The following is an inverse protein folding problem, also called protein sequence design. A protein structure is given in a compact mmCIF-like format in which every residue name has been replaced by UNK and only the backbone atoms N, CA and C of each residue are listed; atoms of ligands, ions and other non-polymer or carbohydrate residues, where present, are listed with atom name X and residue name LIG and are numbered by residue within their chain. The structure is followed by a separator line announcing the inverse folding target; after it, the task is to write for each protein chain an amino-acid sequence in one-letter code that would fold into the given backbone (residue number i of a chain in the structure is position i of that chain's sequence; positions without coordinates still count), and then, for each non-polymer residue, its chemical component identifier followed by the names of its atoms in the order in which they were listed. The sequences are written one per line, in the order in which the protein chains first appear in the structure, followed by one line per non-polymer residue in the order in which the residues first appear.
data_IF_971243809010
#
_entry.id   IF_971243809010
#
_cell.length_a   1.000
_cell.length_b   1.000
_cell.length_c   1.000
_cell.angle_alpha   90.00
_cell.angle_beta   90.00
_cell.angle_gamma   90.00
#
_symmetry.space_group_name_H-M   'P 1'
#
loop_
_entity.id
_entity.type
_entity.pdbx_description
1 polymer ?
#
# COMPACT_ATOMS: atom_id res chain seq x y z
N UNK A 1 -62.14 -57.62 -28.91
CA UNK A 1 -60.63 -57.03 -28.14
C UNK A 1 -59.97 -56.33 -29.19
N UNK A 2 -59.38 -55.83 -29.60
CA UNK A 2 -59.69 -54.26 -30.04
C UNK A 2 -58.08 -53.69 -30.15
N UNK A 3 -58.02 -53.67 -32.06
CA UNK A 3 -56.81 -53.31 -32.38
C UNK A 3 -56.23 -51.96 -32.25
N UNK A 4 -56.61 -51.20 -30.72
CA UNK A 4 -56.16 -49.43 -30.33
C UNK A 4 -55.22 -49.84 -29.38
N UNK A 5 -54.97 -51.01 -28.74
CA UNK A 5 -53.81 -50.67 -27.99
C UNK A 5 -52.31 -50.70 -28.36
N UNK A 6 -51.93 -51.13 -29.73
CA UNK A 6 -50.80 -51.82 -30.52
C UNK A 6 -50.05 -50.19 -31.02
N UNK A 7 -51.25 -49.12 -31.11
CA UNK A 7 -51.20 -47.64 -31.79
C UNK A 7 -50.18 -47.21 -30.89
N UNK A 8 -50.58 -46.99 -29.83
CA UNK A 8 -49.92 -45.77 -28.82
C UNK A 8 -48.77 -46.40 -27.78
N UNK A 9 -48.45 -47.43 -28.08
CA UNK A 9 -47.35 -48.26 -27.63
C UNK A 9 -46.23 -47.82 -28.84
N UNK A 10 -45.98 -47.85 -30.24
CA UNK A 10 -45.04 -46.92 -30.86
C UNK A 10 -44.63 -46.14 -31.34
N UNK A 11 -46.28 -44.89 -30.40
CA UNK A 11 -46.16 -43.69 -30.71
C UNK A 11 -45.02 -42.73 -29.41
N UNK A 12 -44.88 -43.37 -28.13
CA UNK A 12 -44.55 -43.58 -27.01
C UNK A 12 -42.75 -43.81 -27.30
N UNK A 13 -42.61 -44.89 -28.28
CA UNK A 13 -40.81 -45.35 -28.21
C UNK A 13 -40.51 -44.43 -29.36
N UNK A 14 -40.99 -43.06 -30.47
CA UNK A 14 -40.56 -42.17 -31.10
C UNK A 14 -40.28 -41.40 -30.94
N UNK A 15 -40.90 -40.59 -29.57
CA UNK A 15 -40.56 -39.08 -28.88
C UNK A 15 -39.44 -39.11 -27.86
N UNK A 16 -38.34 -40.28 -27.61
CA UNK A 16 -37.70 -40.54 -26.62
C UNK A 16 -36.52 -40.72 -27.28
N UNK A 17 -36.14 -40.31 -28.50
CA UNK A 17 -34.96 -40.38 -29.53
C UNK A 17 -34.53 -39.23 -30.19
N UNK A 18 -35.49 -38.07 -30.03
CA UNK A 18 -35.08 -36.43 -30.60
C UNK A 18 -34.72 -36.07 -29.46
N UNK A 19 -34.58 -36.47 -28.02
CA UNK A 19 -33.77 -35.45 -27.06
C UNK A 19 -32.47 -35.58 -26.85
N UNK A 20 -31.95 -35.96 -27.44
CA UNK A 20 -30.35 -36.07 -26.99
C UNK A 20 -29.66 -35.89 -28.32
N UNK A 21 -29.67 -34.39 -28.42
CA UNK A 21 -28.48 -33.24 -29.27
C UNK A 21 -28.85 -32.07 -28.82
N UNK A 22 -26.95 -31.83 -28.08
CA UNK A 22 -27.34 -30.46 -28.24
C UNK A 22 -27.15 -29.86 -26.85
N UNK A 23 -26.84 -30.56 -25.93
CA UNK A 23 -25.92 -29.36 -25.00
C UNK A 23 -24.70 -29.36 -25.15
N UNK A 24 -24.52 -27.46 -25.69
CA UNK A 24 -23.37 -27.05 -25.92
C UNK A 24 -22.17 -27.27 -24.86
N UNK A 25 -21.10 -28.36 -25.02
CA UNK A 25 -20.15 -28.30 -24.22
C UNK A 25 -19.81 -26.68 -24.00
N UNK A 26 -20.01 -26.20 -23.07
CA UNK A 26 -19.56 -24.66 -22.75
C UNK A 26 -18.27 -25.07 -22.01
N UNK A 27 -16.80 -25.25 -22.98
CA UNK A 27 -15.73 -25.30 -22.79
C UNK A 27 -15.32 -23.61 -22.00
N UNK A 28 -15.81 -23.56 -20.73
CA UNK A 28 -15.41 -22.47 -20.06
C UNK A 28 -13.62 -23.29 -20.28
N UNK A 29 -13.17 -22.34 -21.24
CA UNK A 29 -11.47 -21.58 -20.93
C UNK A 29 -11.50 -21.72 -19.12
N UNK A 30 -11.09 -22.81 -18.70
CA UNK A 30 -10.43 -22.63 -17.46
C UNK A 30 -9.64 -21.50 -17.31
N UNK A 31 -9.34 -20.09 -16.95
CA UNK A 31 -8.28 -19.54 -17.13
C UNK A 31 -6.91 -20.39 -16.25
N UNK A 32 -5.92 -20.34 -17.24
CA UNK A 32 -4.54 -21.61 -16.61
C UNK A 32 -4.77 -21.17 -15.20
N UNK A 33 -4.95 -22.40 -14.38
CA UNK A 33 -4.97 -22.01 -12.95
C UNK A 33 -3.27 -21.56 -12.83
N UNK A 34 -3.08 -20.35 -12.10
CA UNK A 34 -1.42 -20.16 -11.65
C UNK A 34 -0.44 -21.28 -11.48
N UNK A 35 0.66 -21.62 -11.57
CA UNK A 35 1.19 -22.31 -10.89
C UNK A 35 1.29 -22.10 -9.30
N UNK A 36 1.23 -24.04 -9.06
CA UNK A 36 1.51 -23.56 -7.24
C UNK A 36 2.22 -22.79 -6.37
N UNK A 37 2.11 -22.36 -5.40
CA UNK A 37 3.01 -21.12 -4.72
C UNK A 37 3.39 -22.33 -3.49
N UNK A 38 4.91 -22.15 -3.86
CA UNK A 38 5.54 -23.54 -2.80
C UNK A 38 6.05 -22.29 -1.76
N UNK A 39 5.68 -22.39 -0.28
CA UNK A 39 7.02 -22.18 0.56
C UNK A 39 7.62 -22.41 1.09
N UNK A 40 9.09 -22.49 1.47
CA UNK A 40 9.92 -22.77 2.51
C UNK A 40 9.48 -23.08 3.41
N UNK A 41 9.14 -21.45 3.70
CA UNK A 41 8.89 -21.14 5.42
C UNK A 41 7.35 -20.19 5.06
N UNK A 42 6.62 -20.44 6.24
CA UNK A 42 5.67 -19.46 6.99
C UNK A 42 5.25 -19.99 7.73
N UNK A 43 4.87 -18.39 8.80
CA UNK A 43 4.89 -17.74 10.13
C UNK A 43 4.67 -16.17 10.32
N UNK A 44 4.65 -16.41 11.45
CA UNK A 44 4.00 -14.91 12.25
C UNK A 44 5.41 -14.35 13.31
N UNK A 45 5.67 -13.00 13.46
CA UNK A 45 6.40 -12.62 14.63
C UNK A 45 5.84 -11.50 15.18
N UNK A 46 6.22 -10.73 16.43
CA UNK A 46 6.21 -10.11 16.73
C UNK A 46 6.84 -8.57 17.11
N UNK A 47 7.15 -7.71 16.81
CA UNK A 47 8.49 -6.78 17.10
C UNK A 47 8.09 -5.14 17.78
N UNK A 48 9.08 -4.91 18.55
CA UNK A 48 9.08 -3.85 19.42
C UNK A 48 7.85 -4.40 20.51
N UNK A 49 7.19 -3.50 21.46
CA UNK A 49 6.31 -3.93 22.59
C UNK A 49 7.14 -4.08 23.82
N UNK A 50 6.31 -3.53 24.71
CA UNK A 50 6.75 -3.70 26.47
C UNK A 50 5.87 -4.04 27.47
N UNK A 51 5.56 -4.58 28.61
CA UNK A 51 4.62 -4.54 29.27
C UNK A 51 4.36 -3.36 29.82
N UNK A 52 2.80 -2.74 30.24
CA UNK A 52 1.98 -1.26 30.49
C UNK A 52 1.65 -2.10 32.04
N UNK A 53 3.07 -1.45 33.14
CA UNK A 53 2.72 -1.88 34.43
C UNK A 53 1.53 -0.90 34.93
N UNK A 54 1.79 0.25 34.10
CA UNK A 54 0.63 1.43 34.55
C UNK A 54 -0.56 1.34 35.04
N UNK A 55 -1.02 0.55 34.02
CA UNK A 55 -2.52 -0.20 34.18
C UNK A 55 -2.39 -1.58 35.11
N UNK A 56 -3.83 -2.16 35.64
CA UNK A 56 -4.12 -3.11 36.24
C UNK A 56 -3.67 -4.64 35.41
N UNK A 57 -4.10 -4.53 34.51
CA UNK A 57 -3.92 -5.76 33.38
C UNK A 57 -2.95 -5.85 33.10
N UNK A 58 -1.55 -5.02 33.49
CA UNK A 58 -0.20 -4.85 32.61
C UNK A 58 -0.51 -5.42 30.87
N UNK A 59 -1.05 -4.78 30.25
CA UNK A 59 -1.07 -5.63 28.69
C UNK A 59 0.55 -5.54 27.89
N UNK A 60 0.54 -6.32 26.91
CA UNK A 60 1.45 -5.68 25.90
C UNK A 60 1.38 -4.62 25.02
N UNK A 61 2.00 -3.84 25.24
CA UNK A 61 1.76 -2.56 24.10
C UNK A 61 2.60 -2.47 23.48
N UNK A 62 2.82 -1.84 21.74
CA UNK A 62 3.76 -0.87 21.53
C UNK A 62 4.58 -2.24 20.92
N UNK A 63 3.67 -2.81 20.22
CA UNK A 63 4.49 -3.84 19.37
C UNK A 63 3.38 -4.10 17.82
N UNK A 64 4.15 -4.58 16.78
CA UNK A 64 3.32 -5.05 15.37
C UNK A 64 3.52 -6.44 15.28
N UNK A 65 2.39 -6.54 14.29
CA UNK A 65 2.34 -7.85 13.94
C UNK A 65 3.12 -7.83 12.72
N UNK A 66 3.88 -9.21 12.33
CA UNK A 66 4.32 -9.52 11.03
C UNK A 66 4.11 -10.78 11.03
N UNK A 67 3.56 -10.71 9.56
CA UNK A 67 2.96 -12.34 8.84
C UNK A 67 4.07 -12.79 7.95
N UNK A 68 5.21 -13.63 7.59
CA UNK A 68 5.92 -13.35 7.08
C UNK A 68 5.73 -15.09 6.39
N UNK A 69 6.21 -14.97 5.06
CA UNK A 69 6.33 -16.10 4.03
C UNK A 69 7.47 -15.79 3.30
N UNK A 70 8.38 -16.95 3.12
CA UNK A 70 9.65 -17.30 2.47
C UNK A 70 9.77 -18.46 1.12
N UNK A 71 9.57 -17.81 0.18
CA UNK A 71 9.23 -18.87 -1.18
C UNK A 71 10.38 -20.27 -1.18
N UNK A 72 10.23 -21.38 -1.52
CA UNK A 72 11.30 -22.56 -2.02
C UNK A 72 11.90 -21.99 -2.57
N UNK A 73 12.02 -21.46 -3.58
CA UNK A 73 12.75 -20.17 -4.39
C UNK A 73 13.35 -19.23 -4.26
N UNK A 74 13.96 -18.72 -3.27
CA UNK A 74 14.58 -17.51 -2.80
C UNK A 74 15.65 -17.08 -3.94
N UNK A 75 15.43 -15.88 -4.37
CA UNK A 75 15.78 -15.18 -5.91
C UNK A 75 16.86 -13.61 -5.20
N UNK A 76 15.79 -13.53 -4.08
CA UNK A 76 16.64 -12.14 -3.39
C UNK A 76 17.48 -12.04 -2.45
N UNK A 77 18.45 -11.63 -1.55
CA UNK A 77 18.65 -11.62 -0.52
C UNK A 77 17.68 -10.55 0.08
N UNK A 78 16.80 -10.01 -0.06
CA UNK A 78 16.75 -8.59 0.92
C UNK A 78 14.89 -8.99 0.91
N UNK A 79 14.45 -9.42 2.10
CA UNK A 79 12.87 -9.47 2.25
C UNK A 79 12.29 -7.71 1.56
N UNK A 80 10.51 -7.93 1.42
CA UNK A 80 9.58 -7.14 1.29
C UNK A 80 9.07 -7.10 2.88
N UNK A 81 9.17 -6.32 3.49
CA UNK A 81 8.04 -5.35 4.44
C UNK A 81 7.48 -4.56 4.00
N UNK A 82 6.11 -5.18 3.99
CA UNK A 82 4.65 -4.31 3.45
C UNK A 82 3.85 -3.54 4.54
N UNK A 83 4.18 -2.50 4.26
CA UNK A 83 2.96 -1.33 5.79
C UNK A 83 2.08 -0.73 5.14
N UNK A 84 1.49 -1.11 5.01
CA UNK A 84 -0.06 -0.90 5.13
C UNK A 84 -0.58 1.00 4.86
N UNK A 85 -1.62 0.99 4.45
CA UNK A 85 -2.09 2.62 5.11
C UNK A 85 -3.25 2.97 6.10
N UNK A 86 -3.54 4.05 6.34
CA UNK A 86 -4.75 4.40 6.48
C UNK A 86 -5.99 3.68 6.73
N UNK A 87 -6.51 3.44 8.05
CA UNK A 87 -7.98 2.28 8.41
C UNK A 87 -7.98 1.10 7.82
N UNK A 88 -6.54 0.22 7.17
CA UNK A 88 -6.11 -0.68 6.31
C UNK A 88 -5.09 -1.76 7.60
N UNK A 89 -5.39 -2.76 7.11
CA UNK A 89 -4.38 -4.13 7.23
C UNK A 89 -3.68 -4.50 6.75
N UNK A 90 -2.11 -5.37 7.21
CA UNK A 90 -1.70 -6.08 5.90
C UNK A 90 -2.73 -7.13 4.94
N UNK A 91 -4.33 -6.98 5.00
CA UNK A 91 -5.04 -7.62 3.89
C UNK A 91 -4.58 -6.92 2.91
N UNK A 92 -4.28 -5.68 3.07
CA UNK A 92 -3.91 -4.73 1.25
C UNK A 92 -3.32 -5.63 0.60
N UNK A 93 -2.17 -6.27 1.08
CA UNK A 93 -0.84 -6.94 0.16
C UNK A 93 -1.28 -8.39 0.09
N UNK A 94 -2.25 -9.30 0.69
CA UNK A 94 -2.51 -10.71 0.49
C UNK A 94 -3.38 -10.99 -0.04
N UNK A 95 -4.14 -10.39 -1.18
CA UNK A 95 -5.05 -10.88 -1.65
C UNK A 95 -5.95 -8.97 -1.81
N UNK A 96 -6.89 -9.23 -3.24
CA UNK A 96 -7.63 -8.22 -3.80
C UNK A 96 -9.41 -8.33 -3.49
N UNK A 97 -10.15 -7.57 -3.48
CA UNK A 97 -11.89 -7.92 -2.95
C UNK A 97 -12.27 -8.73 -3.77
N UNK A 98 -11.58 -8.76 -5.25
CA UNK A 98 -12.53 -9.41 -6.53
C UNK A 98 -11.63 -11.02 -6.41
N UNK A 99 -11.03 -11.34 -5.43
CA UNK A 99 -10.13 -12.80 -5.05
C UNK A 99 -9.00 -13.57 -6.00
N UNK A 100 -8.48 -12.22 -6.32
CA UNK A 100 -6.93 -12.48 -7.44
C UNK A 100 -5.91 -12.60 -6.06
N UNK A 101 -4.95 -12.95 -6.57
CA UNK A 101 -3.82 -12.51 -5.61
C UNK A 101 -3.05 -10.99 -5.41
N UNK A 102 -2.93 -10.94 -4.12
CA UNK A 102 -1.87 -9.87 -3.97
C UNK A 102 -0.49 -9.85 -4.14
N UNK A 103 -0.33 -8.20 -3.77
CA UNK A 103 1.26 -7.94 -3.97
C UNK A 103 2.01 -8.89 -3.32
N UNK A 104 1.95 -9.69 -1.95
CA UNK A 104 2.31 -10.65 -1.02
C UNK A 104 2.93 -11.70 -2.16
N UNK A 105 1.99 -12.65 -2.80
CA UNK A 105 1.86 -12.97 -3.80
C UNK A 105 2.74 -13.01 -5.24
N UNK A 106 2.39 -12.08 -6.34
CA UNK A 106 3.10 -11.80 -6.85
C UNK A 106 4.58 -11.56 -6.81
N UNK A 107 5.41 -10.98 -5.21
CA UNK A 107 6.68 -10.75 -4.93
C UNK A 107 7.38 -12.01 -4.58
N UNK A 108 6.50 -13.31 -4.18
CA UNK A 108 6.79 -14.16 -3.72
C UNK A 108 7.21 -14.97 -4.70
N UNK A 109 6.10 -15.13 -6.02
CA UNK A 109 6.72 -15.61 -7.13
C UNK A 109 7.90 -15.56 -8.19
N UNK A 110 8.20 -13.79 -7.52
CA UNK A 110 9.07 -13.53 -7.82
C UNK A 110 10.58 -13.65 -7.30
N UNK A 111 10.55 -14.84 -5.71
CA UNK A 111 11.65 -15.02 -5.14
C UNK A 111 12.16 -13.87 -3.94
N UNK A 112 10.96 -13.37 -4.09
CA UNK A 112 11.33 -12.05 -2.81
C UNK A 112 10.41 -13.18 -1.13
N UNK A 113 11.05 -12.67 -0.21
CA UNK A 113 10.42 -13.25 1.04
C UNK A 113 9.48 -12.06 1.12
N UNK A 114 8.57 -11.90 1.96
CA UNK A 114 7.78 -10.74 2.20
C UNK A 114 7.15 -10.95 3.75
N UNK A 115 7.41 -10.50 4.73
CA UNK A 115 7.21 -9.37 5.50
C UNK A 115 5.82 -8.43 5.76
N UNK A 116 4.17 -9.21 5.87
CA UNK A 116 3.16 -8.47 5.69
C UNK A 116 2.63 -7.75 6.98
N UNK A 117 3.18 -6.46 7.23
CA UNK A 117 2.99 -6.01 8.94
C UNK A 117 1.20 -5.29 9.35
N UNK A 118 0.56 -5.63 10.27
CA UNK A 118 0.20 -4.91 11.03
C UNK A 118 0.67 -4.26 12.11
N UNK A 119 0.58 -2.61 11.60
CA UNK A 119 0.92 -1.50 12.70
C UNK A 119 0.54 -1.99 13.70
N UNK A 120 1.22 -0.86 14.88
CA UNK A 120 1.01 -1.05 16.14
C UNK A 120 -0.76 -0.20 16.28
N UNK A 121 -1.36 -1.09 17.10
CA UNK A 121 -2.52 -0.86 17.18
C UNK A 121 -3.60 -0.85 16.55
N UNK A 122 -3.40 -1.79 15.38
CA UNK A 122 -4.24 -2.09 14.49
C UNK A 122 -4.30 -3.97 14.21
N UNK A 123 -5.14 -4.48 13.79
CA UNK A 123 -5.23 -5.90 13.28
C UNK A 123 -4.89 -6.46 14.11
N UNK A 124 -3.92 -7.94 13.89
CA UNK A 124 -3.32 -8.38 14.72
C UNK A 124 -2.55 -8.26 15.73
N UNK A 125 -1.98 -6.82 15.60
CA UNK A 125 -0.90 -6.38 16.67
C UNK A 125 -2.12 -6.01 17.80
N UNK A 126 -3.30 -5.88 18.00
CA UNK A 126 -4.32 -5.30 19.11
C UNK A 126 -4.39 -3.93 19.31
N UNK A 127 -5.08 -3.45 19.97
CA UNK A 127 -5.35 -2.32 20.56
C UNK A 127 -6.21 -2.27 22.22
N UNK A 128 -5.28 -1.47 22.93
CA UNK A 128 -5.98 -1.18 24.19
C UNK A 128 -6.04 0.49 24.60
N UNK A 129 -7.40 1.00 24.58
CA UNK A 129 -7.76 2.29 24.18
C UNK A 129 -6.96 2.84 25.41
N UNK A 130 -7.05 2.51 26.53
CA UNK A 130 -6.44 2.73 27.80
C UNK A 130 -5.00 3.44 27.72
N UNK A 131 -4.03 2.61 26.72
CA UNK A 131 -2.66 2.29 26.92
C UNK A 131 -2.33 3.75 25.10
N UNK A 132 -3.46 3.31 24.00
CA UNK A 132 -3.25 3.83 23.12
C UNK A 132 -4.29 5.30 22.71
N UNK A 133 -5.33 5.34 23.68
CA UNK A 133 -5.91 6.50 23.38
C UNK A 133 -7.08 5.85 22.18
N UNK A 134 -8.34 7.48 22.29
CA UNK A 134 -9.01 7.17 21.22
C UNK A 134 -8.66 6.78 19.42
N UNK A 135 -9.56 6.14 18.75
CA UNK A 135 -9.49 5.83 17.28
C UNK A 135 -10.39 6.30 16.80
N UNK A 136 -10.16 6.75 15.45
CA UNK A 136 -11.40 7.58 14.58
C UNK A 136 -11.67 6.04 13.59
N UNK A 137 -13.30 5.66 13.38
CA UNK A 137 -13.74 4.62 12.66
C UNK A 137 -13.36 4.76 10.78
N UNK A 138 -13.08 3.75 9.79
CA UNK A 138 -13.14 3.90 9.02
C UNK A 138 -14.49 5.01 8.60
N UNK A 139 -14.90 5.83 7.87
CA UNK A 139 -15.89 6.96 7.03
C UNK A 139 -16.14 6.22 5.85
N UNK A 140 -17.56 5.90 5.61
CA UNK A 140 -17.92 5.29 3.92
C UNK A 140 -17.84 6.21 3.22
N UNK A 141 -18.03 7.22 3.40
CA UNK A 141 -18.46 8.79 2.36
C UNK A 141 -16.93 9.12 1.60
N UNK A 142 -15.67 9.15 2.72
CA UNK A 142 -14.76 9.22 2.48
C UNK A 142 -13.98 7.92 1.49
N UNK A 143 -13.96 6.91 1.99
CA UNK A 143 -13.89 5.43 1.38
C UNK A 143 -14.32 5.38 -0.30
N UNK A 144 -15.57 5.78 -0.21
CA UNK A 144 -16.40 5.72 -1.72
C UNK A 144 -15.39 6.91 -2.59
N UNK A 145 -15.39 8.36 -1.77
CA UNK A 145 -14.37 9.60 -2.18
C UNK A 145 -13.56 9.18 -2.98
N UNK A 146 -12.07 8.60 -1.93
CA UNK A 146 -10.83 8.65 -2.13
C UNK A 146 -10.17 7.12 -2.78
N UNK A 147 -11.14 6.21 -2.21
CA UNK A 147 -10.44 4.69 -2.72
C UNK A 147 -10.97 3.99 -3.75
N UNK A 148 -12.56 4.19 -4.05
CA UNK A 148 -13.09 3.11 -4.65
C UNK A 148 -14.14 4.07 -5.91
N UNK A 149 -14.23 4.94 -5.76
CA UNK A 149 -15.07 5.80 -6.60
C UNK A 149 -14.84 7.38 -6.99
N UNK A 150 -13.40 7.57 -6.72
CA UNK A 150 -13.57 9.19 -6.83
C UNK A 150 -13.79 9.79 -8.07
N UNK A 151 -14.14 9.22 -9.22
CA UNK A 151 -14.79 9.62 -10.37
C UNK A 151 -16.06 10.08 -10.17
N UNK A 152 -17.23 9.83 -9.02
CA UNK A 152 -18.34 10.21 -9.00
C UNK A 152 -18.17 11.31 -8.29
N UNK A 153 -16.92 11.93 -7.32
CA UNK A 153 -17.43 13.07 -6.83
C UNK A 153 -16.71 14.42 -6.88
N UNK A 154 -15.57 13.85 -8.11
CA UNK A 154 -14.78 14.85 -8.44
C UNK A 154 -14.31 15.74 -7.73
N UNK A 155 -13.43 15.47 -6.88
CA UNK A 155 -12.68 16.15 -5.62
C UNK A 155 -11.57 17.07 -6.25
N UNK A 156 -10.99 16.33 -7.09
CA UNK A 156 -9.80 16.73 -7.79
C UNK A 156 -9.36 16.51 -9.28
N UNK A 157 -8.39 17.61 -9.82
CA UNK A 157 -8.73 17.24 -11.35
C UNK A 157 -8.51 15.98 -12.26
N UNK A 158 -8.01 15.02 -11.65
CA UNK A 158 -7.62 13.65 -11.94
C UNK A 158 -9.03 12.60 -11.63
N UNK A 159 -9.53 13.10 -10.63
CA UNK A 159 -10.68 12.09 -10.04
C UNK A 159 -11.18 11.37 -10.75
N UNK A 160 -11.77 12.30 -12.01
CA UNK A 160 -12.44 11.50 -12.94
C UNK A 160 -12.16 10.24 -14.58
N UNK A 161 -10.71 10.06 -13.88
CA UNK A 161 -9.50 9.27 -14.71
C UNK A 161 -9.92 7.60 -14.07
N UNK A 162 -10.34 7.56 -12.74
CA UNK A 162 -10.64 6.37 -12.17
C UNK A 162 -11.50 5.13 -12.85
N UNK A 163 -10.79 4.11 -13.51
CA UNK A 163 -11.37 3.48 -14.17
C UNK A 163 -10.91 1.15 -14.03
N UNK A 164 -10.22 1.55 -12.86
CA UNK A 164 -9.42 0.13 -12.73
C UNK A 164 -10.32 0.00 -11.38
N UNK A 165 -11.58 0.44 -10.79
CA UNK A 165 -11.71 -0.60 -9.45
C UNK A 165 -12.62 -1.73 -10.04
N UNK A 166 -12.46 -2.67 -9.37
CA UNK A 166 -12.94 -4.08 -10.32
C UNK A 166 -14.37 -4.91 -9.73
N UNK A 167 -15.04 -3.63 -9.11
CA UNK A 167 -16.58 -3.65 -8.72
C UNK A 167 -17.37 -2.53 -9.27
N UNK A 168 -18.54 -2.46 -8.64
CA UNK A 168 -19.96 -1.81 -8.86
C UNK A 168 -19.08 -0.43 -7.74
N UNK A 169 -18.48 -0.24 -6.84
CA UNK A 169 -17.55 0.57 -5.88
C UNK A 169 -19.06 1.25 -4.97
N UNK A 170 -20.12 0.34 -4.86
CA UNK A 170 -21.34 1.00 -4.00
C UNK A 170 -20.81 0.24 -2.77
N UNK A 171 -22.03 0.62 -1.59
CA UNK A 171 -22.62 -0.63 -0.94
C UNK A 171 -23.52 -1.51 -1.14
N UNK A 172 -23.45 -2.89 -0.80
CA UNK A 172 -23.75 -4.02 -1.68
C UNK A 172 -23.47 -4.63 -2.72
N UNK A 173 -22.08 -4.59 -3.44
CA UNK A 173 -21.78 -4.38 -4.18
C UNK A 173 -20.21 -5.63 -3.44
N UNK A 174 -20.43 -6.97 -4.14
CA UNK A 174 -19.44 -7.82 -3.17
C UNK A 174 -17.92 -7.11 -3.45
N UNK A 175 -17.59 -6.67 -4.27
CA UNK A 175 -16.47 -6.29 -4.58
C UNK A 175 -16.40 -5.07 -3.47
N UNK A 176 -16.75 -3.95 -3.19
CA UNK A 176 -16.81 -3.54 -2.28
C UNK A 176 -17.32 -3.61 -1.27
N UNK A 177 -18.41 -3.88 -0.79
CA UNK A 177 -18.53 -4.78 0.64
C UNK A 177 -17.22 -5.99 1.44
N UNK A 178 -16.41 -6.51 0.68
CA UNK A 178 -15.07 -7.33 0.53
C UNK A 178 -14.27 -6.38 0.98
N UNK A 179 -14.03 -5.17 0.53
CA UNK A 179 -12.77 -4.00 0.68
C UNK A 179 -13.28 -3.37 1.58
N UNK A 180 -14.24 -2.99 1.85
CA UNK A 180 -14.97 -2.31 2.72
C UNK A 180 -14.97 -2.99 4.55
N UNK A 181 -15.24 -4.38 4.40
CA UNK A 181 -14.92 -5.10 5.76
C UNK A 181 -13.48 -5.07 5.97
N UNK A 182 -12.17 -5.13 5.01
CA UNK A 182 -11.21 -4.91 5.75
C UNK A 182 -10.80 -3.55 6.18
N UNK A 183 -11.35 -2.45 6.88
CA UNK A 183 -11.12 -1.30 7.17
C UNK A 183 -11.47 -1.48 8.59
N UNK A 184 -10.25 -0.89 9.29
CA UNK A 184 -9.95 -1.05 10.68
C UNK A 184 -10.35 0.92 11.15
N UNK A 185 -10.39 0.47 12.52
CA UNK A 185 -10.35 2.09 13.12
C UNK A 185 -8.66 2.95 13.15
N UNK A 186 -8.51 3.65 13.59
CA UNK A 186 -6.97 4.43 13.69
C UNK A 186 -6.76 5.19 14.41
N UNK A 187 -5.70 4.94 15.11
CA UNK A 187 -5.22 6.16 15.86
C UNK A 187 -5.76 7.67 15.31
N UNK A 188 -6.42 8.35 16.94
CA UNK A 188 -6.70 9.87 16.07
C UNK A 188 -5.20 10.96 16.55
N UNK A 189 -4.05 10.05 17.32
CA UNK A 189 -3.10 10.85 17.19
C UNK A 189 -1.75 10.25 16.04
N UNK A 190 -2.42 11.02 14.99
CA UNK A 190 -0.81 10.71 14.35
C UNK A 190 0.59 10.85 14.54
N UNK A 191 0.75 11.60 15.21
CA UNK A 191 2.27 11.81 16.09
C UNK A 191 2.55 10.26 16.67
N UNK A 192 1.98 10.43 18.13
CA UNK A 192 1.77 9.18 18.72
C UNK A 192 1.78 7.82 17.57
N UNK A 193 1.15 7.33 16.57
CA UNK A 193 0.72 6.52 15.56
C UNK A 193 2.10 6.26 15.12
N UNK A 194 2.83 7.32 14.47
CA UNK A 194 4.15 7.32 13.30
C UNK A 194 5.34 7.09 14.97
N UNK A 195 5.17 7.58 15.95
CA UNK A 195 6.47 7.39 16.40
C UNK A 195 6.37 5.86 17.15
N UNK A 196 5.59 5.09 17.48
CA UNK A 196 4.79 3.79 18.10
C UNK A 196 5.55 2.41 17.15
N UNK A 197 4.93 3.13 15.19
CA UNK A 197 5.11 2.46 14.49
C UNK A 197 6.88 2.31 14.06
N UNK A 198 7.26 3.77 13.92
CA UNK A 198 8.78 3.49 13.92
C UNK A 198 9.71 2.73 14.81
N UNK A 199 9.41 2.79 16.18
CA UNK A 199 9.63 1.81 17.09
C UNK A 199 9.79 0.54 17.00
N UNK A 200 8.54 -0.14 17.00
CA UNK A 200 8.58 -1.40 16.03
C UNK A 200 8.51 -1.42 15.00
N UNK A 201 8.95 -0.99 14.52
CA UNK A 201 9.61 -1.15 12.51
C UNK A 201 10.72 -1.16 12.33
N UNK A 202 11.75 -0.61 13.52
CA UNK A 202 13.13 -0.50 13.84
C UNK A 202 13.43 -2.21 14.38
N UNK A 203 12.20 -2.44 15.61
CA UNK A 203 12.65 -3.51 15.97
C UNK A 203 12.42 -4.66 15.21
N UNK A 204 11.79 -4.79 14.16
CA UNK A 204 11.34 -5.65 13.11
C UNK A 204 12.76 -5.44 12.70
N UNK A 205 13.13 -4.31 12.02
CA UNK A 205 14.53 -4.56 11.12
C UNK A 205 15.44 -5.08 11.96
N UNK A 206 15.97 -5.02 13.71
CA UNK A 206 16.58 -5.25 14.25
C UNK A 206 16.85 -7.05 14.31
N UNK A 207 15.33 -7.59 14.47
CA UNK A 207 15.20 -9.22 13.98
C UNK A 207 15.76 -9.47 12.96
N UNK A 208 15.10 -9.05 11.82
CA UNK A 208 15.10 -9.74 10.38
C UNK A 208 16.47 -9.28 9.72
N UNK A 209 17.21 -8.24 9.95
CA UNK A 209 18.46 -7.63 8.88
C UNK A 209 17.84 -6.64 8.38
N UNK A 210 18.66 -6.86 7.30
CA UNK A 210 18.79 -5.91 5.55
C UNK A 210 16.98 -6.56 5.21
N UNK A 211 16.48 -5.27 4.86
CA UNK A 211 15.34 -5.42 4.40
C UNK A 211 15.15 -4.52 3.53
N UNK A 212 13.70 -4.41 2.45
CA UNK A 212 13.22 -3.26 1.55
C UNK A 212 12.18 -3.01 2.14
N UNK A 213 11.70 -1.67 2.12
CA UNK A 213 10.51 -1.21 2.63
C UNK A 213 9.61 -0.80 2.04
N UNK A 214 8.39 -1.61 1.64
CA UNK A 214 7.67 -0.86 0.67
C UNK A 214 6.20 -0.14 1.94
N UNK A 215 6.13 0.84 1.39
CA UNK A 215 5.20 1.84 2.52
C UNK A 215 3.98 1.93 1.52
N UNK A 216 3.06 2.06 1.75
CA UNK A 216 1.61 3.05 1.28
C UNK A 216 0.65 3.89 1.99
N UNK A 217 0.37 5.15 1.55
CA UNK A 217 -0.53 6.10 1.90
C UNK A 217 0.31 6.20 3.12
N UNK A 218 -0.55 6.44 4.52
CA UNK A 218 -0.07 6.84 5.80
C UNK A 218 1.24 6.28 6.20
N UNK A 219 1.61 5.08 5.73
CA UNK A 219 2.47 4.57 6.09
C UNK A 219 4.22 5.00 5.27
N UNK A 220 3.80 6.11 4.89
CA UNK A 220 4.70 6.78 3.86
C UNK A 220 5.20 7.52 5.33
N UNK A 221 4.77 8.16 6.07
CA UNK A 221 5.27 8.97 7.25
C UNK A 221 5.70 8.28 8.28
N UNK A 222 5.68 6.64 8.17
CA UNK A 222 5.79 5.40 9.28
C UNK A 222 7.34 5.27 8.49
N UNK A 223 7.60 5.08 7.04
CA UNK A 223 8.75 4.29 6.46
C UNK A 223 10.40 5.65 6.30
N UNK A 224 9.72 6.53 5.99
CA UNK A 224 10.49 7.54 6.59
C UNK A 224 11.82 7.36 8.06
N UNK A 225 10.55 7.65 8.76
CA UNK A 225 11.29 7.69 10.70
C UNK A 225 11.95 6.30 10.85
N UNK A 226 11.81 5.26 10.39
CA UNK A 226 12.12 3.74 10.28
C UNK A 226 13.56 3.52 9.70
N UNK A 227 13.81 4.37 9.46
CA UNK A 227 14.67 4.14 7.72
C UNK A 227 15.97 5.38 8.62
N UNK A 228 15.28 6.45 8.73
CA UNK A 228 16.22 7.41 9.37
C UNK A 228 16.80 6.52 11.02
N UNK A 229 15.80 5.74 11.16
CA UNK A 229 16.27 5.26 12.87
C UNK A 229 17.81 4.09 12.29
N UNK A 230 17.26 3.54 11.68
CA UNK A 230 17.89 2.40 11.17
C UNK A 230 18.66 2.41 9.51
N UNK A 231 19.40 3.28 9.52
CA UNK A 231 19.65 3.72 7.50
C UNK A 231 20.63 2.56 7.40
N UNK A 232 20.89 1.73 8.09
CA UNK A 232 21.69 1.00 7.90
C UNK A 232 21.25 -0.60 7.40
N UNK A 233 19.60 -0.92 7.93
CA UNK A 233 19.15 -2.03 8.01
C UNK A 233 18.44 -1.96 6.43
N UNK A 234 17.89 -0.66 6.15
CA UNK A 234 17.29 -0.50 5.09
C UNK A 234 17.71 -0.33 3.59
N UNK A 235 17.56 -1.38 2.89
CA UNK A 235 18.41 -1.46 1.82
C UNK A 235 17.36 -0.36 0.11
N UNK A 236 16.10 -0.70 0.28
CA UNK A 236 15.46 0.49 -0.45
C UNK A 236 14.45 0.78 -0.06
N UNK A 237 13.60 1.86 -0.39
CA UNK A 237 12.05 2.32 0.18
C UNK A 237 11.17 2.07 -1.45
N UNK A 238 10.55 1.58 -1.40
CA UNK A 238 9.05 2.14 -2.21
C UNK A 238 7.92 2.20 -1.64
N UNK A 239 8.33 3.82 -2.06
CA UNK A 239 6.96 4.45 -1.28
C UNK A 239 5.92 4.83 -2.38
N UNK A 240 4.62 3.68 -2.24
CA UNK A 240 3.80 3.97 -2.58
C UNK A 240 2.46 5.01 -2.19
N UNK A 241 2.34 5.88 -2.99
CA UNK A 241 1.70 7.41 -2.76
C UNK A 241 1.93 7.64 -1.03
N UNK A 242 2.93 8.19 -1.08
CA UNK A 242 3.38 8.14 0.56
C UNK A 242 2.72 9.24 1.31
N UNK A 243 2.07 9.22 2.40
CA UNK A 243 1.54 10.44 3.27
C UNK A 243 2.20 11.87 2.28
N UNK A 244 1.47 12.48 2.15
CA UNK A 244 1.95 14.41 1.18
C UNK A 244 1.00 15.15 1.36
N UNK A 245 1.07 16.24 0.62
CA UNK A 245 2.28 16.90 0.76
C UNK A 245 3.01 16.66 1.85
N UNK A 246 4.49 17.34 1.61
CA UNK A 246 5.36 17.76 2.55
C UNK A 246 4.78 19.33 3.31
N UNK A 247 5.17 19.31 4.40
CA UNK A 247 5.23 20.90 5.09
C UNK A 247 3.50 20.95 5.45
N UNK A 248 2.39 20.79 4.20
CA UNK A 248 0.96 21.19 4.69
C UNK A 248 0.36 19.63 4.06
N UNK A 249 -0.59 19.22 4.84
CA UNK A 249 -2.17 18.44 4.17
C UNK A 249 -2.66 19.38 3.37
N UNK A 250 -3.30 18.64 1.80
CA UNK A 250 -4.13 19.44 1.73
C UNK A 250 -5.92 19.39 1.57
N UNK A 251 -6.75 19.71 1.31
CA UNK A 251 -8.12 20.21 1.69
C UNK A 251 -8.83 19.57 0.37
N UNK A 252 -9.38 19.13 -0.13
CA UNK A 252 -10.24 18.78 -1.64
C UNK A 252 -11.37 19.39 -1.86
N UNK A 253 -11.31 20.18 -2.59
CA UNK A 253 -12.79 21.66 -2.61
C UNK A 253 -13.39 21.08 -3.78
N UNK A 254 -13.48 20.58 -4.60
CA UNK A 254 -13.94 20.35 -6.52
C UNK A 254 -13.27 21.63 -6.96
N UNK A 255 -13.72 21.45 -8.48
CA UNK A 255 -13.80 22.90 -8.87
C UNK A 255 -14.47 24.29 -9.01
N UNK A 256 -13.99 25.34 -8.94
CA UNK A 256 -13.00 25.33 -9.60
C UNK A 256 -11.63 25.77 -8.54
N UNK A 257 -11.66 25.95 -7.08
CA UNK A 257 -10.29 25.94 -6.19
C UNK A 257 -10.20 24.49 -5.92
N UNK A 258 -9.61 23.71 -6.48
CA UNK A 258 -9.65 22.37 -6.40
C UNK A 258 -8.29 21.95 -4.83
N UNK A 259 -7.89 22.67 -4.41
CA UNK A 259 -6.93 22.59 -3.13
C UNK A 259 -7.02 23.78 -2.03
N UNK A 260 -7.15 23.40 -1.04
CA UNK A 260 -6.87 24.27 0.02
C UNK A 260 -5.60 24.00 0.91
N UNK A 261 -4.85 24.56 1.10
CA UNK A 261 -3.57 24.01 2.89
C UNK A 261 -4.03 23.76 3.59
N UNK A 262 -4.04 22.97 4.78
CA UNK A 262 -4.42 22.62 5.94
C UNK A 262 -3.72 22.97 7.02
N UNK A 263 -3.92 24.02 7.62
CA UNK A 263 -3.20 25.20 8.87
C UNK A 263 -2.11 24.33 9.38
N UNK A 264 -2.19 22.77 10.09
CA UNK A 264 -1.09 22.36 10.74
C UNK A 264 -0.24 21.67 9.94
N UNK A 265 1.17 22.14 10.08
CA UNK A 265 2.02 21.85 9.09
C UNK A 265 2.66 20.75 10.38
N UNK A 266 3.58 20.16 9.01
CA UNK A 266 4.06 18.68 9.62
C UNK A 266 5.50 19.05 10.13
N UNK A 267 5.96 18.83 11.50
CA UNK A 267 7.06 19.01 11.86
C UNK A 267 8.81 18.90 11.29
N UNK A 268 8.49 17.74 10.45
CA UNK A 268 9.56 17.34 9.40
C UNK A 268 9.51 17.58 8.56
N UNK A 269 8.44 18.17 7.52
CA UNK A 269 8.18 18.15 6.23
C UNK A 269 7.45 17.23 5.71
N UNK A 270 7.84 15.81 6.34
CA UNK A 270 7.35 14.38 5.76
C UNK A 270 6.68 14.08 6.56
N UNK A 271 6.38 14.55 7.94
CA UNK A 271 5.46 13.59 8.97
C UNK A 271 5.57 14.25 9.98
N UNK A 272 4.61 14.21 11.17
CA UNK A 272 3.99 14.92 12.63
C UNK A 272 5.41 14.22 13.70
N UNK A 273 6.92 13.46 13.52
CA UNK A 273 7.94 13.15 14.12
C UNK A 273 8.54 13.62 13.65
N UNK A 274 9.52 14.24 14.70
CA UNK A 274 11.51 14.59 13.86
C UNK A 274 11.94 13.59 13.22
N UNK A 275 12.61 14.30 12.53
CA UNK A 275 13.70 13.29 11.34
C UNK A 275 15.07 13.93 11.73
N UNK A 276 16.26 12.92 11.31
CA UNK A 276 17.35 13.76 11.60
C UNK A 276 17.35 14.59 10.49
N UNK A 277 18.23 15.77 10.58
CA UNK A 277 18.43 16.81 10.18
C UNK A 277 19.94 17.01 9.72
N UNK A 278 20.76 17.42 8.49
CA UNK A 278 21.51 18.06 8.57
C UNK A 278 22.00 19.72 8.00
N UNK A 279 22.11 20.58 8.89
CA UNK A 279 22.73 20.66 10.75
C UNK A 279 21.27 20.62 11.70
N UNK A 280 21.31 19.80 12.27
CA UNK A 280 20.87 19.45 13.14
C UNK A 280 19.75 20.48 13.51
N UNK A 281 18.52 20.36 14.08
CA UNK A 281 17.33 21.24 14.48
C UNK A 281 17.58 21.51 15.75
N UNK A 282 18.00 22.53 16.32
CA UNK A 282 17.81 23.11 17.55
C UNK A 282 16.95 22.67 18.47
N UNK A 283 16.79 22.87 19.86
CA UNK A 283 15.49 22.25 21.26
C UNK A 283 14.28 23.58 20.69
N UNK A 284 13.29 23.48 20.35
CA UNK A 284 12.33 24.64 20.04
C UNK A 284 12.33 24.58 18.62
N UNK A 285 13.05 24.30 17.77
CA UNK A 285 13.63 24.86 16.43
C UNK A 285 12.47 24.14 15.29
N UNK A 286 11.56 25.11 14.84
CA UNK A 286 10.84 24.17 13.07
C UNK A 286 11.51 24.31 12.31
N UNK A 287 11.49 23.37 10.82
CA UNK A 287 11.80 24.18 9.42
C UNK A 287 10.79 25.13 9.38
N UNK A 288 11.64 25.94 8.50
CA UNK A 288 10.85 26.78 8.11
C UNK A 288 10.26 26.54 6.68
N UNK A 289 9.33 26.75 5.73
CA UNK A 289 8.67 26.45 4.30
C UNK A 289 8.13 27.72 3.96
N UNK A 290 8.87 27.65 2.49
CA UNK A 290 8.09 28.45 1.04
C UNK A 290 7.29 27.85 0.20
N UNK A 291 6.52 28.90 -0.17
CA UNK A 291 5.29 27.80 -1.47
C UNK A 291 5.51 28.58 -2.42
N UNK A 292 5.33 27.73 -3.80
CA UNK A 292 5.42 28.23 -4.54
C UNK A 292 4.76 28.95 -5.26
N UNK A 293 4.70 29.86 -6.25
CA UNK A 293 4.19 31.27 -6.59
C UNK A 293 3.25 30.41 -7.41
N UNK A 294 3.53 29.55 -8.18
CA UNK A 294 2.37 28.69 -9.34
C UNK A 294 2.84 27.41 -9.37
N UNK A 295 1.82 26.81 -9.28
CA UNK A 295 2.07 24.72 -9.43
C UNK A 295 2.90 25.25 -10.54
N UNK A 296 3.19 23.35 -10.56
CA UNK A 296 4.36 23.35 -12.08
C UNK A 296 3.42 22.68 -13.36
N UNK A 297 1.87 22.69 -13.10
CA UNK A 297 0.63 22.59 -13.98
C UNK A 297 -0.39 22.91 -13.43
N UNK A 298 -1.35 23.46 -14.11
CA UNK A 298 -2.37 24.25 -13.78
C UNK A 298 -3.55 22.69 -12.69
N UNK A 299 -3.18 21.61 -12.93
CA UNK A 299 -3.58 20.28 -12.30
C UNK A 299 -3.35 19.78 -11.07
N UNK A 300 -1.99 20.39 -10.65
CA UNK A 300 -1.14 19.92 -9.69
C UNK A 300 -1.38 21.15 -8.35
N UNK A 301 -1.00 20.54 -7.08
CA UNK A 301 -0.79 21.89 -6.28
C UNK A 301 0.28 23.04 -6.28
N UNK A 302 0.68 23.71 -5.28
CA UNK A 302 1.54 24.47 -5.44
C UNK A 302 2.33 24.05 -4.23
N UNK A 303 3.78 23.15 -4.78
CA UNK A 303 4.30 22.60 -3.19
C UNK A 303 5.28 23.51 -2.68
N UNK A 304 5.27 22.85 -1.21
CA UNK A 304 6.08 23.64 -0.24
C UNK A 304 7.26 22.89 0.25
N UNK A 305 8.39 23.94 0.37
CA UNK A 305 9.67 23.49 -0.20
C UNK A 305 10.49 24.25 1.37
N UNK A 306 11.84 23.17 2.04
CA UNK A 306 12.29 24.06 3.04
C UNK A 306 12.73 25.48 2.73
N UNK A 307 12.59 26.49 3.28
CA UNK A 307 13.25 28.03 3.19
C UNK A 307 14.88 27.98 2.57
N UNK A 308 15.51 28.33 2.09
CA UNK A 308 17.32 28.68 2.19
C UNK A 308 17.43 28.86 3.08
N UNK A 309 18.49 28.63 3.89
CA UNK A 309 19.24 27.12 3.56
C UNK A 309 18.62 25.83 3.97
N UNK A 310 18.76 24.81 2.91
CA UNK A 310 17.73 24.52 2.83
C UNK A 310 18.16 22.67 3.85
N UNK A 311 18.31 22.14 4.85
CA UNK A 311 18.56 20.97 5.21
C UNK A 311 18.60 19.77 4.32
N UNK A 312 19.26 18.90 5.32
CA UNK A 312 19.74 17.77 4.69
C UNK A 312 19.46 16.61 5.35
N UNK A 313 18.86 15.42 4.54
CA UNK A 313 18.43 14.27 5.30
C UNK A 313 19.31 13.21 5.48
N UNK A 314 20.50 12.72 6.11
CA UNK A 314 21.60 12.51 5.89
C UNK A 314 21.61 10.61 6.07
N UNK A 315 20.46 10.10 6.98
CA UNK A 315 19.96 9.00 6.78
C UNK A 315 19.47 8.14 6.03
N UNK A 316 18.97 9.17 5.16
CA UNK A 316 18.17 8.62 3.57
C UNK A 316 18.79 8.49 2.73
N UNK A 317 19.51 9.69 2.71
CA UNK A 317 20.79 10.02 1.47
C UNK A 317 20.89 8.96 0.84
N UNK A 318 21.52 7.51 1.25
CA UNK A 318 22.69 6.41 0.79
C UNK A 318 21.43 5.08 0.47
N UNK A 319 20.03 5.36 0.37
CA UNK A 319 18.93 4.66 0.45
C UNK A 319 18.19 4.61 -0.82
N UNK A 320 18.48 3.71 -1.78
CA UNK A 320 17.90 4.14 -2.75
C UNK A 320 16.23 4.08 -2.62
N UNK A 321 15.37 5.49 -3.01
CA UNK A 321 13.98 5.08 -3.18
C UNK A 321 13.36 5.77 -4.47
N UNK A 322 11.97 4.56 -4.79
CA UNK A 322 10.78 4.82 -5.50
C UNK A 322 9.68 5.42 -4.56
N UNK A 323 9.37 6.59 -5.52
CA UNK A 323 7.93 6.88 -5.04
C UNK A 323 7.01 7.14 -6.61
N UNK A 324 6.23 6.02 -6.22
CA UNK A 324 5.01 5.76 -7.33
C UNK A 324 3.33 6.28 -7.32
N UNK A 325 3.18 6.79 -7.83
CA UNK A 325 1.59 7.79 -7.99
C UNK A 325 1.26 6.99 -9.20
N UNK A 326 -0.34 7.37 -9.16
CA UNK A 326 -1.49 6.56 -9.85
C UNK A 326 -1.78 7.74 -10.66
N UNK A 327 -2.54 7.51 -11.78
CA UNK A 327 -3.28 8.14 -12.85
C UNK A 327 -4.51 9.29 -12.07
N UNK A 328 -5.31 8.65 -11.44
CA UNK A 328 -6.71 9.00 -10.63
C UNK A 328 -6.38 9.36 -9.07
N UNK A 329 -5.41 9.23 -8.25
CA UNK A 329 -5.65 9.03 -6.91
C UNK A 329 -5.33 10.82 -7.27
N UNK A 330 -5.91 10.77 -5.82
CA UNK A 330 -5.49 12.48 -5.16
C UNK A 330 -4.16 12.95 -5.07
N UNK A 331 -3.05 11.55 -4.94
CA UNK A 331 -1.66 11.83 -4.71
C UNK A 331 -1.45 11.99 -5.95
N UNK A 332 -1.93 11.96 -7.06
CA UNK A 332 -1.34 12.41 -8.75
C UNK A 332 -1.14 14.02 -8.50
N UNK A 333 -1.93 14.89 -7.81
CA UNK A 333 -1.59 16.17 -7.72
C UNK A 333 -0.86 17.32 -6.34
N UNK A 334 -0.26 16.04 -6.23
CA UNK A 334 1.44 16.26 -5.45
C UNK A 334 2.03 15.37 -5.00
N UNK A 335 2.11 13.89 -5.63
CA UNK A 335 3.15 13.39 -4.78
C UNK A 335 4.52 14.07 -5.57
N UNK A 336 5.21 14.91 -6.83
CA UNK A 336 5.99 15.11 -7.01
C UNK A 336 6.62 16.36 -6.06
N UNK A 337 5.30 16.66 -5.41
CA UNK A 337 5.97 17.68 -4.29
C UNK A 337 6.98 16.63 -2.62
N UNK A 338 6.71 15.43 -2.74
CA UNK A 338 7.71 14.93 -1.88
C UNK A 338 9.03 14.02 -2.76
N UNK A 339 8.93 13.75 -3.87
CA UNK A 339 9.65 13.95 -4.51
C UNK A 339 11.05 14.98 -4.74
N UNK A 340 10.48 16.17 -4.85
CA UNK A 340 11.36 17.47 -4.64
C UNK A 340 11.52 17.67 -3.98
N UNK A 341 10.95 17.51 -2.41
CA UNK A 341 11.42 17.98 -1.14
C UNK A 341 12.76 17.01 -0.55
N UNK A 342 12.63 15.60 -0.97
CA UNK A 342 13.60 14.61 -0.81
C UNK A 342 14.83 15.16 -1.49
N UNK A 343 14.71 15.71 -2.84
CA UNK A 343 15.40 15.77 -3.81
C UNK A 343 16.22 17.25 -3.01
N UNK A 344 15.36 18.44 -2.43
CA UNK A 344 15.65 19.63 -1.88
C UNK A 344 16.98 19.04 -0.59
N UNK A 345 16.73 17.92 -0.28
CA UNK A 345 16.85 17.67 1.16
C UNK A 345 17.97 16.71 0.73
N UNK A 346 18.43 16.82 -0.36
CA UNK A 346 20.09 15.88 -0.49
C UNK A 346 19.68 14.00 -0.76
N UNK A 347 18.40 13.97 -1.03
CA UNK A 347 18.01 12.50 -1.23
C UNK A 347 17.69 12.51 -2.98
N UNK A 348 18.77 11.21 -3.23
CA UNK A 348 18.16 10.88 -4.71
C UNK A 348 16.94 9.77 -4.76
N UNK A 349 15.61 10.27 -5.52
CA UNK A 349 14.96 9.11 -5.57
C UNK A 349 14.19 9.39 -7.21
N UNK A 350 13.74 8.16 -7.65
CA UNK A 350 13.25 7.82 -8.57
C UNK A 350 11.31 8.42 -8.29
N UNK A 351 11.09 9.32 -8.94
CA UNK A 351 9.67 9.25 -9.49
C UNK A 351 8.88 8.80 -10.40
N UNK A 352 7.82 8.24 -10.31
CA UNK A 352 7.37 7.32 -11.34
C UNK A 352 5.30 7.83 -11.34
N UNK A 353 5.21 8.41 -12.17
CA UNK A 353 4.03 8.81 -12.36
C UNK A 353 3.57 7.57 -13.10
N UNK A 354 2.19 6.74 -13.20
CA UNK A 354 2.31 5.51 -13.55
C UNK A 354 1.86 5.57 -15.20
N UNK A 355 1.05 6.77 -15.57
CA UNK A 355 1.02 7.15 -17.56
C UNK A 355 2.27 7.04 -18.27
N UNK A 356 3.73 7.93 -17.33
CA UNK A 356 4.49 7.57 -17.97
C UNK A 356 5.56 6.60 -18.39
N UNK A 357 4.72 5.48 -17.48
CA UNK A 357 5.18 3.76 -18.23
C UNK A 357 3.92 3.30 -18.90
N UNK A 358 2.88 3.66 -19.02
CA UNK A 358 1.95 3.37 -20.31
C UNK A 358 0.58 2.84 -18.83
N UNK A 359 0.07 2.92 -17.78
CA UNK A 359 -0.73 2.29 -16.59
C UNK A 359 -1.03 3.67 -16.59
N UNK A 360 -2.89 3.19 -16.76
CA UNK A 360 -3.68 4.30 -16.60
C UNK A 360 -5.08 3.91 -16.22
N UNK A 361 -5.78 4.86 -15.32
CA UNK A 361 -7.15 5.16 -14.81
C UNK A 361 -7.05 4.32 -13.54
N UNK A 362 -5.33 4.45 -12.86
CA UNK A 362 -5.25 3.81 -11.17
C UNK A 362 -5.76 5.18 -10.19
N UNK A 363 -6.28 4.46 -9.23
CA UNK A 363 -6.54 4.84 -8.16
C UNK A 363 -5.49 4.64 -7.04
N UNK A 364 -6.08 5.26 -5.69
CA UNK A 364 -5.12 5.10 -4.23
C UNK A 364 -5.05 3.59 -3.93
N UNK A 365 -6.07 3.14 -4.62
CA UNK A 365 -5.64 1.07 -4.39
C UNK A 365 -5.37 0.67 -5.23
N UNK A 366 -4.35 1.08 -5.89
CA UNK A 366 -3.72 0.28 -7.08
C UNK A 366 -3.21 -0.86 -7.05
N UNK A 367 -2.84 -1.29 -5.07
CA UNK A 367 -2.62 -2.81 -5.41
C UNK A 367 -4.12 -3.42 -5.42
N UNK A 368 -5.36 -3.18 -5.42
CA UNK A 368 -6.20 -3.59 -5.51
C UNK A 368 -7.02 -3.89 -6.87
N UNK A 369 -6.59 -2.97 -7.64
CA UNK A 369 -6.87 -2.52 -8.62
C UNK A 369 -6.90 -3.56 -9.86
N UNK A 370 -7.55 -3.59 -10.89
CA UNK A 370 -7.57 -4.87 -11.88
C UNK A 370 -6.09 -5.12 -12.87
N UNK A 371 -5.42 -4.03 -12.62
CA UNK A 371 -3.90 -3.77 -13.02
C UNK A 371 -2.74 -3.94 -12.39
N UNK A 372 -3.29 -4.32 -10.79
CA UNK A 372 -2.06 -4.57 -10.23
C UNK A 372 -0.91 -5.01 -10.06
N UNK A 373 -0.66 -6.27 -10.81
CA UNK A 373 0.42 -7.27 -11.25
C UNK A 373 1.37 -6.16 -12.00
N UNK A 374 0.61 -5.79 -13.38
CA UNK A 374 1.29 -4.70 -13.83
C UNK A 374 2.18 -3.81 -12.80
N UNK A 375 1.59 -2.87 -11.92
CA UNK A 375 2.02 -1.82 -11.22
C UNK A 375 3.30 -3.11 -10.42
N UNK A 376 2.94 -4.29 -9.25
CA UNK A 376 3.70 -4.60 -9.28
C UNK A 376 5.09 -4.93 -9.80
N UNK A 377 4.79 -5.12 -10.82
CA UNK A 377 5.82 -5.44 -12.23
C UNK A 377 6.76 -4.27 -12.27
N UNK A 378 6.30 -3.05 -12.39
CA UNK A 378 6.87 -1.81 -12.26
C UNK A 378 7.64 -1.65 -10.92
N UNK A 379 7.50 -1.98 -9.82
CA UNK A 379 8.28 -1.80 -8.56
C UNK A 379 9.56 -2.71 -8.62
N UNK A 380 8.88 -4.13 -9.15
CA UNK A 380 9.74 -5.67 -9.01
C UNK A 380 10.81 -4.65 -9.95
N UNK A 381 11.06 -4.54 -11.59
CA UNK A 381 11.90 -4.03 -12.49
C UNK A 381 13.14 -2.78 -11.75
N UNK A 382 12.12 -1.68 -10.76
CA UNK A 382 13.11 -1.22 -10.51
C UNK A 382 13.72 -1.73 -8.99
N UNK A 383 13.11 -2.18 -8.50
CA UNK A 383 13.87 -3.09 -7.46
C UNK A 383 15.15 -4.00 -7.76
N UNK A 384 15.03 -4.37 -9.20
CA UNK A 384 16.05 -5.31 -9.75
C UNK A 384 17.42 -4.26 -10.26
N UNK A 385 17.19 -3.35 -10.79
CA UNK A 385 17.67 -2.40 -10.95
C UNK A 385 18.63 -1.68 -9.95
N UNK A 386 17.85 -1.42 -9.16
CA UNK A 386 18.61 -0.39 -7.57
C UNK A 386 19.16 -1.51 -7.10
N UNK A 387 18.71 -2.84 -6.68
CA UNK A 387 19.23 -3.71 -6.09
C UNK A 387 19.70 -5.08 -6.39
N UNK A 388 20.92 -4.45 -8.00
CA UNK A 388 21.10 -5.83 -8.65
C UNK A 388 21.74 -6.96 -7.46
N UNK A 389 21.23 -8.20 -7.88
CA UNK A 389 21.17 -9.50 -7.22
C UNK A 389 23.04 -9.56 -7.28
N UNK A 390 23.50 -10.07 -6.36
CA UNK A 390 24.89 -10.95 -6.48
C UNK A 390 24.16 -12.36 -6.87
N UNK A 391 24.84 -12.28 -9.01
CA UNK A 391 24.42 -13.94 -9.59
C UNK A 391 24.81 -14.63 -8.32
N UNK A 392 24.19 -15.94 -7.88
CA UNK A 392 24.41 -16.57 -7.70
C UNK A 392 25.28 -17.23 -7.76
N UNK A 393 26.80 -17.55 -7.24
CA UNK A 393 27.68 -18.11 -7.14
C UNK A 393 27.36 -19.65 -6.88
N UNK A 394 26.89 -20.48 -7.96
CA UNK A 394 26.58 -21.63 -7.68
C UNK A 394 28.29 -22.30 -7.16
N UNK A 395 28.97 -22.17 -6.00
CA UNK A 395 29.92 -22.86 -5.21
C UNK A 395 28.78 -23.73 -4.38
N UNK A 396 29.01 -25.22 -4.92
CA UNK A 396 29.03 -26.52 -5.19
C UNK A 396 29.78 -26.99 -3.81
N UNK A 397 29.09 -27.03 -2.43
CA UNK A 397 29.93 -27.97 -0.86
C UNK A 397 29.35 -29.11 -1.16
N UNK A 398 30.06 -29.50 -0.93
CA UNK A 398 29.81 -31.66 -1.14
C UNK A 398 29.60 -31.65 0.07
#
# INVERSE_FOLDING_TARGET
MSTTENRRMKLIRRLAAACLALVPWNTSRHADAAEPLVLAKTGYLFAGGKIDTSLPSSPMIGQLYAEFQIPQKLLHPYPIVMIHGGSQTGTNFTGTPDGREGWAQFFLRRGYAVYVVDQVARGRAGYWTQSYGPVTPPDLDRTLQRFAAPERYDLWPQAHLHTQWPGAAKPGDPVFDAFYATQFPSLTNFAAQQELNRDAGAALLDKIGLAILLTHSQSGAIGWPIADKRPNLVKAIVAVEPSGPPAHDIDFKGAPDWFADVAKTKISGLGDIPLTYDPPLKDGEQLSFVRQDKPDQPDLVRCWSQAAPARQLPNLKNIPILIISSEASYHASYDHCTAAYLTQAGVANTFIHLPDVGIHGNGHMMMLEKDSDAIAGVIGNWLDKALPGKAASHSAQR
#
